data_IF_978420064405
#
_entry.id   IF_978420064405
#
_cell.length_a   1.000
_cell.length_b   1.000
_cell.length_c   1.000
_cell.angle_alpha   90.00
_cell.angle_beta   90.00
_cell.angle_gamma   90.00
#
_symmetry.space_group_name_H-M   'P 1'
#
loop_
_entity.id
_entity.type
_entity.pdbx_description
1 polymer ?
#
# COMPACT_ATOMS: atom_id res chain seq x y z
N UNK A 1 44.95 -60.81 22.98
CA UNK A 1 44.68 -59.39 23.16
C UNK A 1 44.65 -58.89 22.23
N UNK A 2 43.35 -58.08 22.04
CA UNK A 2 42.98 -56.87 22.75
C UNK A 2 41.80 -57.19 22.37
N UNK A 3 40.67 -56.84 23.56
CA UNK A 3 39.01 -56.73 23.40
C UNK A 3 38.73 -54.99 23.13
N UNK A 4 37.78 -54.50 22.50
CA UNK A 4 36.92 -53.14 23.10
C UNK A 4 35.35 -53.78 21.99
N UNK A 5 34.42 -53.76 22.53
CA UNK A 5 33.58 -53.49 22.60
C UNK A 5 33.40 -51.73 22.10
N UNK A 6 31.96 -51.36 21.57
CA UNK A 6 30.54 -51.47 21.31
C UNK A 6 29.77 -50.57 21.38
N UNK A 7 28.56 -50.71 20.75
CA UNK A 7 27.31 -49.80 20.72
C UNK A 7 27.50 -48.54 20.35
N UNK A 8 26.59 -47.97 19.35
CA UNK A 8 25.52 -48.31 18.99
C UNK A 8 25.07 -46.96 18.90
N UNK A 9 23.27 -47.22 18.03
CA UNK A 9 22.58 -46.44 17.34
C UNK A 9 22.78 -45.13 16.46
N UNK A 10 22.00 -45.61 15.51
CA UNK A 10 21.39 -44.67 14.18
C UNK A 10 20.30 -43.83 15.26
N UNK A 11 20.81 -41.90 14.72
CA UNK A 11 19.75 -40.76 15.83
C UNK A 11 19.34 -40.41 14.74
N UNK A 12 18.08 -40.84 14.08
CA UNK A 12 17.65 -40.25 13.37
C UNK A 12 17.06 -38.94 13.08
N UNK A 13 16.80 -38.11 12.17
CA UNK A 13 15.53 -37.14 11.88
C UNK A 13 15.47 -36.21 13.17
N UNK A 14 15.92 -34.88 13.20
CA UNK A 14 15.47 -33.73 13.98
C UNK A 14 15.57 -32.75 12.63
N UNK A 15 14.81 -32.70 11.69
CA UNK A 15 14.39 -32.27 10.83
C UNK A 15 12.74 -31.66 10.73
N UNK A 16 13.16 -30.48 12.16
CA UNK A 16 11.59 -30.44 12.00
C UNK A 16 11.93 -29.47 13.18
N UNK A 17 11.84 -28.26 11.76
CA UNK A 17 11.03 -26.76 12.53
C UNK A 17 10.25 -26.09 11.32
N UNK A 18 9.11 -26.28 11.40
CA UNK A 18 7.98 -25.33 11.06
C UNK A 18 8.11 -25.16 9.36
N UNK A 19 7.51 -25.89 8.80
CA UNK A 19 6.74 -25.11 7.21
C UNK A 19 6.13 -23.51 7.89
N UNK A 20 6.70 -22.79 7.65
CA UNK A 20 5.99 -21.24 7.85
C UNK A 20 5.33 -21.91 6.39
N UNK A 21 4.24 -22.06 6.70
CA UNK A 21 3.17 -21.95 5.85
C UNK A 21 3.41 -20.36 4.70
N UNK A 22 4.46 -20.51 3.60
CA UNK A 22 4.11 -19.55 2.91
C UNK A 22 3.02 -19.88 2.47
N UNK A 23 2.29 -18.68 3.00
CA UNK A 23 1.14 -18.14 2.35
C UNK A 23 1.76 -17.35 0.89
N UNK A 24 1.47 -18.34 -0.09
CA UNK A 24 2.20 -18.12 -1.14
C UNK A 24 2.45 -16.90 -1.48
N UNK A 25 3.84 -16.16 -1.79
CA UNK A 25 4.11 -14.72 -2.50
C UNK A 25 3.04 -15.04 -3.59
N UNK A 26 1.78 -14.59 -3.18
CA UNK A 26 0.49 -14.48 -3.99
C UNK A 26 1.28 -13.15 -5.02
N UNK A 27 2.03 -13.28 -6.00
CA UNK A 27 2.37 -12.66 -6.89
C UNK A 27 1.49 -11.10 -6.96
N UNK A 28 1.88 -10.29 -6.15
CA UNK A 28 0.95 -8.88 -6.67
C UNK A 28 1.43 -8.94 -8.11
N UNK A 29 0.28 -9.17 -8.80
CA UNK A 29 0.10 -9.39 -9.99
C UNK A 29 0.58 -8.06 -10.89
N UNK A 30 1.19 -7.94 -12.22
CA UNK A 30 0.93 -6.51 -12.77
C UNK A 30 0.28 -5.40 -12.19
N UNK A 31 0.45 -4.07 -11.60
CA UNK A 31 -0.36 -3.52 -11.25
C UNK A 31 -1.32 -2.62 -12.18
N UNK A 32 -2.64 -2.23 -11.69
CA UNK A 32 -3.44 -2.13 -12.78
C UNK A 32 -3.08 -1.04 -13.55
N UNK A 33 -3.23 -0.84 -15.13
CA UNK A 33 -2.95 -0.07 -15.56
C UNK A 33 -3.05 1.90 -15.80
N UNK A 34 -2.04 2.58 -15.50
CA UNK A 34 -2.41 3.74 -14.99
C UNK A 34 -1.61 3.71 -13.36
N UNK A 35 -1.81 2.75 -12.25
CA UNK A 35 -0.64 2.58 -11.30
C UNK A 35 0.45 2.34 -11.37
N UNK A 36 1.28 3.17 -11.11
CA UNK A 36 2.40 2.87 -11.25
C UNK A 36 3.34 2.60 -9.66
N UNK A 37 4.52 1.98 -9.88
CA UNK A 37 4.90 1.66 -8.64
C UNK A 37 6.31 2.76 -8.40
N UNK A 38 6.20 3.51 -7.07
CA UNK A 38 7.18 4.54 -6.59
C UNK A 38 8.01 3.73 -5.65
N UNK A 39 7.77 3.15 -5.23
CA UNK A 39 8.59 2.85 -3.73
C UNK A 39 8.19 1.55 -3.23
N UNK A 40 9.38 0.68 -3.07
CA UNK A 40 9.57 -0.85 -2.33
C UNK A 40 10.67 -0.63 -0.62
N UNK A 41 10.02 -1.10 -0.64
CA UNK A 41 10.51 -1.82 0.68
C UNK A 41 10.64 -3.65 0.96
N UNK A 42 10.91 -3.92 2.27
CA UNK A 42 10.96 -5.62 2.30
C UNK A 42 9.53 -5.67 3.04
N UNK A 43 8.34 -4.48 3.61
CA UNK A 43 7.15 -4.78 4.02
C UNK A 43 6.25 -4.33 3.39
N UNK A 44 6.78 -3.26 2.28
CA UNK A 44 5.07 -2.46 1.25
C UNK A 44 6.17 -2.24 0.30
N UNK A 45 5.18 -2.24 -0.89
CA UNK A 45 4.78 -1.72 -2.05
C UNK A 45 4.18 -0.45 -2.34
N UNK A 46 4.52 0.51 -2.44
CA UNK A 46 3.83 1.74 -3.01
C UNK A 46 3.67 2.12 -4.38
N UNK A 47 2.57 2.53 -4.54
CA UNK A 47 2.05 2.95 -6.02
C UNK A 47 1.68 4.24 -6.12
N UNK A 48 1.99 4.90 -7.23
CA UNK A 48 1.23 6.18 -7.19
C UNK A 48 -0.26 5.83 -8.13
N UNK A 49 -1.34 6.20 -8.21
CA UNK A 49 -2.62 5.63 -8.54
C UNK A 49 -3.19 7.08 -9.57
N UNK A 50 -2.58 7.16 -11.33
CA UNK A 50 -2.72 7.68 -11.83
C UNK A 50 -4.07 7.93 -12.75
N UNK A 51 -4.95 6.99 -12.20
CA UNK A 51 -6.54 6.57 -12.74
C UNK A 51 -7.39 8.12 -12.99
N UNK A 52 -7.11 8.22 -11.89
CA UNK A 52 -7.80 9.51 -11.49
C UNK A 52 -7.10 10.65 -10.47
N UNK A 53 -6.17 11.12 -11.73
CA UNK A 53 -5.62 12.41 -11.40
C UNK A 53 -6.77 14.04 -11.21
N UNK A 54 -7.05 14.57 -10.51
CA UNK A 54 -8.00 15.73 -10.51
C UNK A 54 -7.64 16.60 -9.80
N UNK A 55 -8.35 17.89 -10.17
CA UNK A 55 -8.78 19.12 -9.18
C UNK A 55 -8.88 18.56 -7.53
N UNK A 56 -8.47 19.33 -6.63
CA UNK A 56 -9.32 19.12 -5.49
C UNK A 56 -10.26 20.22 -5.04
N UNK A 57 -10.85 20.04 -4.44
CA UNK A 57 -12.06 21.07 -4.10
C UNK A 57 -12.23 22.33 -5.41
N UNK A 58 -12.58 21.84 -6.39
CA UNK A 58 -12.61 22.69 -7.70
C UNK A 58 -10.99 23.64 -7.70
N UNK A 59 -9.99 23.27 -7.04
CA UNK A 59 -9.06 24.18 -7.33
C UNK A 59 -8.11 23.70 -8.13
N UNK A 60 -7.74 24.86 -9.44
CA UNK A 60 -7.25 24.31 -10.82
C UNK A 60 -5.52 23.98 -10.20
N UNK A 61 -4.95 24.39 -9.24
CA UNK A 61 -3.81 24.71 -8.83
C UNK A 61 -3.74 23.12 -7.71
N UNK A 62 -4.30 22.46 -7.28
CA UNK A 62 -4.07 21.60 -6.45
C UNK A 62 -4.46 20.33 -7.36
N UNK A 63 -3.82 19.59 -7.28
CA UNK A 63 -3.92 18.04 -7.70
C UNK A 63 -3.73 16.78 -7.09
N UNK A 64 -5.20 16.12 -6.51
CA UNK A 64 -5.67 14.91 -5.88
C UNK A 64 -5.15 13.89 -6.40
N UNK A 65 -4.47 13.16 -6.16
CA UNK A 65 -4.33 11.60 -6.35
C UNK A 65 -4.53 10.31 -5.33
N UNK A 66 -4.40 9.17 -5.83
CA UNK A 66 -4.02 8.14 -4.91
C UNK A 66 -2.97 8.05 -4.69
N UNK A 67 -2.39 7.47 -3.25
CA UNK A 67 -0.90 6.54 -2.97
C UNK A 67 -1.68 5.30 -2.70
N UNK A 68 -1.51 4.00 -3.35
CA UNK A 68 -1.61 2.87 -2.80
C UNK A 68 -0.79 2.08 -2.16
N UNK A 69 -0.69 1.31 -1.00
CA UNK A 69 0.15 0.51 -0.58
C UNK A 69 -0.27 -1.06 -0.64
N UNK A 70 0.50 -2.23 -1.28
CA UNK A 70 0.47 -3.57 -0.75
C UNK A 70 1.32 -3.71 0.22
N UNK A 71 0.80 -4.63 1.23
CA UNK A 71 1.54 -5.14 2.49
C UNK A 71 2.42 -6.35 1.74
N UNK A 72 3.64 -7.20 2.00
CA UNK A 72 3.97 -7.93 1.82
C UNK A 72 3.46 -9.43 2.72
N UNK A 73 3.45 -9.36 3.63
CA UNK A 73 2.88 -10.04 4.82
C UNK A 73 1.49 -9.06 5.51
N UNK A 74 0.51 -10.34 5.40
CA UNK A 74 -1.20 -9.75 5.61
C UNK A 74 -1.38 -9.41 7.00
N UNK A 75 -1.40 -8.20 7.50
CA UNK A 75 -2.10 -7.97 8.86
C UNK A 75 -3.25 -8.82 9.80
N UNK A 76 -2.84 -9.84 10.11
CA UNK A 76 -4.50 -9.94 10.79
C UNK A 76 -4.73 -9.29 12.01
N UNK A 77 -6.18 -8.62 12.09
CA UNK A 77 -6.29 -7.53 12.72
C UNK A 77 -7.55 -7.88 13.43
N UNK A 78 -8.31 -8.88 13.11
CA UNK A 78 -9.45 -9.44 13.69
C UNK A 78 -9.49 -10.69 14.26
N UNK A 79 -10.22 -11.07 15.45
CA UNK A 79 -10.16 -12.95 15.80
C UNK A 79 -11.82 -12.81 15.60
N UNK A 80 -12.23 -13.75 14.90
CA UNK A 80 -13.24 -14.41 14.35
C UNK A 80 -14.73 -12.91 13.44
N UNK A 81 -14.35 -13.25 12.00
CA UNK A 81 -13.85 -13.74 11.22
C UNK A 81 -12.09 -13.51 11.62
N UNK A 82 -11.42 -14.21 10.66
CA UNK A 82 -9.73 -13.66 10.30
C UNK A 82 -9.95 -12.34 9.56
N UNK A 83 -9.40 -11.25 9.80
CA UNK A 83 -9.98 -10.24 8.92
C UNK A 83 -8.14 -9.67 8.90
N UNK A 84 -7.90 -9.76 7.26
CA UNK A 84 -6.59 -9.21 7.33
C UNK A 84 -6.68 -8.14 6.04
N UNK A 85 -5.37 -7.37 6.37
CA UNK A 85 -5.43 -5.86 5.39
C UNK A 85 -4.53 -6.80 4.25
N UNK A 86 -4.40 -6.43 3.25
CA UNK A 86 -3.80 -6.94 1.87
C UNK A 86 -3.27 -5.23 1.64
N UNK A 87 -3.85 -4.44 1.37
CA UNK A 87 -3.45 -2.58 0.93
C UNK A 87 -4.06 -2.01 1.79
N UNK A 88 -3.35 -0.42 1.55
CA UNK A 88 -4.19 1.08 1.90
C UNK A 88 -4.39 1.61 0.88
N UNK A 89 -5.19 2.52 0.62
CA UNK A 89 -5.28 3.95 0.31
C UNK A 89 -4.94 4.99 0.89
N UNK A 90 -3.99 6.63 0.17
CA UNK A 90 -4.21 7.34 1.03
C UNK A 90 -4.61 8.39 -0.26
N UNK A 91 -5.38 9.36 -0.02
CA UNK A 91 -5.33 10.76 -0.77
C UNK A 91 -3.94 11.79 -0.57
N UNK A 92 -3.34 12.31 -1.65
CA UNK A 92 -2.37 13.15 -1.85
C UNK A 92 -3.22 14.32 -2.28
N UNK A 93 -2.88 15.19 -1.63
CA UNK A 93 -3.53 16.50 -2.62
C UNK A 93 -1.63 17.44 -2.48
N UNK A 94 -1.51 17.79 -3.86
CA UNK A 94 -0.09 18.27 -4.25
C UNK A 94 -0.33 19.78 -4.40
N UNK A 95 0.16 20.74 -4.15
CA UNK A 95 0.39 22.12 -4.44
C UNK A 95 1.01 22.12 -5.80
N UNK A 96 0.76 22.66 -6.75
CA UNK A 96 1.73 22.49 -8.07
C UNK A 96 2.81 24.22 -7.99
N UNK A 97 2.44 24.98 -7.12
CA UNK A 97 2.78 26.30 -7.32
C UNK A 97 3.96 26.17 -5.52
N UNK A 98 3.56 25.24 -4.63
CA UNK A 98 4.31 25.42 -3.86
C UNK A 98 4.73 23.76 -3.89
N UNK A 99 5.86 23.55 -3.30
CA UNK A 99 6.29 21.80 -3.53
C UNK A 99 6.28 21.79 -1.64
N UNK A 100 4.00 21.57 -1.85
CA UNK A 100 3.85 20.98 -0.57
C UNK A 100 2.93 20.20 -0.66
N UNK A 101 2.04 19.27 0.15
CA UNK A 101 1.30 18.42 -0.10
C UNK A 101 0.87 18.15 1.32
N UNK A 102 -0.88 17.59 0.94
CA UNK A 102 -1.24 17.22 2.17
C UNK A 102 -1.49 15.94 2.11
N UNK A 103 -1.49 14.32 3.05
CA UNK A 103 -2.14 13.49 2.82
C UNK A 103 -2.98 13.10 3.97
N UNK A 104 -4.05 12.70 3.57
CA UNK A 104 -5.43 12.39 4.28
C UNK A 104 -6.46 10.97 3.80
N UNK A 105 -6.94 10.69 4.75
CA UNK A 105 -7.94 9.53 4.66
C UNK A 105 -6.96 8.18 4.01
N UNK A 106 -7.19 7.37 5.38
CA UNK A 106 -6.53 6.02 4.73
C UNK A 106 -7.40 4.95 4.94
N UNK A 107 -7.74 4.54 3.73
CA UNK A 107 -8.88 3.36 3.40
C UNK A 107 -7.86 2.21 3.62
N UNK A 108 -7.95 1.16 4.46
CA UNK A 108 -7.73 -0.19 4.19
C UNK A 108 -8.22 -1.49 3.85
N UNK A 109 -7.47 -2.02 2.90
CA UNK A 109 -8.80 -3.14 1.75
C UNK A 109 -7.96 -4.79 2.30
N UNK A 110 -9.31 -5.76 2.22
CA UNK A 110 -9.15 -6.83 2.11
C UNK A 110 -8.07 -7.31 0.96
N UNK A 111 -8.09 -7.06 -0.34
CA UNK A 111 -7.04 -7.55 -1.58
C UNK A 111 -5.80 -6.14 -2.05
N UNK A 112 -4.96 -6.81 -2.38
CA UNK A 112 -4.08 -5.78 -2.98
C UNK A 112 -4.67 -4.67 -3.83
N UNK A 113 -3.77 -3.13 -4.58
CA UNK A 113 -4.37 -2.25 -5.28
C UNK A 113 -5.74 -1.95 -5.10
N UNK A 114 -5.70 -1.74 -3.64
CA UNK A 114 -6.82 -1.16 -2.66
C UNK A 114 -7.86 -1.20 -3.27
N UNK A 115 -8.48 -2.90 -3.64
CA UNK A 115 -9.46 -3.60 -4.25
C UNK A 115 -10.23 -4.08 -3.09
N UNK A 116 -11.15 -4.90 -3.31
CA UNK A 116 -12.06 -6.00 -2.23
C UNK A 116 -12.71 -4.94 -1.14
N UNK A 117 -12.76 -5.44 0.01
CA UNK A 117 -13.71 -5.61 0.89
C UNK A 117 -12.97 -3.77 1.42
N UNK A 118 -13.92 -3.05 1.97
CA UNK A 118 -13.29 -1.51 3.07
C UNK A 118 -12.95 -2.13 3.99
N UNK A 119 -12.16 -2.54 4.83
CA UNK A 119 -11.81 -2.91 6.26
C UNK A 119 -11.91 -2.16 7.34
N UNK A 120 -10.96 -1.03 6.82
CA UNK A 120 -11.11 -0.21 7.99
C UNK A 120 -11.10 1.39 7.20
N UNK A 121 -11.43 2.43 7.39
CA UNK A 121 -11.53 4.15 7.24
C UNK A 121 -10.92 4.75 8.66
N UNK A 122 -9.67 5.51 8.30
CA UNK A 122 -8.98 6.48 9.52
C UNK A 122 -8.97 7.75 8.54
N UNK A 123 -10.33 8.49 8.96
CA UNK A 123 -10.22 9.83 8.73
C UNK A 123 -9.21 10.81 9.33
N UNK A 124 -7.87 10.99 8.94
CA UNK A 124 -7.01 12.03 9.09
C UNK A 124 -7.25 13.47 8.46
N UNK A 125 -6.51 14.26 9.48
CA UNK A 125 -6.88 15.65 9.10
C UNK A 125 -5.46 16.36 8.64
N UNK A 126 -5.57 15.76 7.16
CA UNK A 126 -4.15 16.27 6.57
C UNK A 126 -3.72 17.42 6.38
N UNK A 127 -2.15 17.89 7.21
CA UNK A 127 -1.73 18.46 7.50
C UNK A 127 -0.82 18.89 6.16
N UNK A 128 -0.65 20.38 5.69
CA UNK A 128 0.41 20.61 4.36
C UNK A 128 1.58 20.75 5.46
N UNK A 129 2.65 19.68 4.46
CA UNK A 129 3.78 19.37 4.53
C UNK A 129 4.78 19.82 3.33
N UNK A 130 6.48 20.27 3.36
CA UNK A 130 6.75 20.32 2.07
C UNK A 130 7.61 19.07 1.50
N UNK A 131 7.71 19.15 0.11
CA UNK A 131 8.28 17.66 -0.09
C UNK A 131 10.10 18.27 -1.14
N UNK A 132 11.06 17.67 -1.51
CA UNK A 132 11.93 17.99 -2.21
C UNK A 132 11.70 18.19 -3.55
N UNK A 133 12.02 18.61 -4.46
CA UNK A 133 11.55 18.46 -5.71
C UNK A 133 12.47 17.36 -6.73
N UNK A 134 14.08 17.20 -5.86
CA UNK A 134 14.17 15.64 -6.26
C UNK A 134 13.99 14.27 -5.79
N UNK A 135 12.55 14.50 -4.86
CA UNK A 135 12.63 13.07 -4.22
C UNK A 135 11.40 12.37 -4.86
N UNK A 136 11.11 11.29 -4.84
CA UNK A 136 9.97 10.43 -5.62
C UNK A 136 8.65 11.49 -5.77
N UNK A 137 8.16 12.42 -4.20
CA UNK A 137 7.28 12.85 -4.61
C UNK A 137 7.11 13.93 -5.39
N UNK A 138 8.06 14.64 -5.79
CA UNK A 138 8.77 15.77 -6.69
C UNK A 138 8.51 15.28 -8.01
N UNK A 139 8.87 13.97 -8.29
CA UNK A 139 8.55 13.63 -9.64
C UNK A 139 7.55 13.70 -9.90
N UNK A 140 6.82 13.02 -9.12
CA UNK A 140 5.10 12.42 -8.93
C UNK A 140 4.27 14.10 -9.56
N UNK A 141 4.87 15.01 -8.56
CA UNK A 141 4.64 16.31 -8.84
C UNK A 141 4.48 16.99 -9.93
N UNK A 142 6.19 16.90 -10.39
CA UNK A 142 6.08 16.95 -11.93
C UNK A 142 5.50 16.79 -13.12
N UNK A 143 4.76 15.53 -12.90
CA UNK A 143 4.21 14.40 -13.86
C UNK A 143 2.78 15.34 -13.71
N UNK A 144 2.21 14.99 -12.42
CA UNK A 144 0.63 15.32 -12.28
C UNK A 144 0.28 16.77 -12.54
N UNK A 145 1.41 18.05 -12.57
CA UNK A 145 1.36 18.97 -12.17
C UNK A 145 1.17 20.16 -13.66
N UNK A 146 2.06 19.12 -14.80
CA UNK A 146 1.68 19.31 -16.41
C UNK A 146 0.36 19.20 -16.50
N UNK A 147 -0.51 17.61 -16.05
CA UNK A 147 -1.70 18.08 -16.64
C UNK A 147 -2.77 19.26 -16.72
N UNK A 148 -2.79 19.65 -17.78
CA UNK A 148 -3.96 20.92 -17.95
C UNK A 148 -5.16 20.64 -17.35
N UNK A 149 -5.56 21.88 -16.21
CA UNK A 149 -7.01 21.39 -15.60
C UNK A 149 -8.04 20.88 -16.38
N UNK A 150 -7.86 21.82 -17.64
CA UNK A 150 -9.54 21.15 -18.66
C UNK A 150 -9.24 19.25 -18.86
N UNK A 151 -8.39 19.64 -18.42
CA UNK A 151 -7.79 17.38 -19.02
C UNK A 151 -8.06 16.42 -17.54
N UNK A 152 -7.83 16.97 -16.35
CA UNK A 152 -7.96 16.65 -15.03
C UNK A 152 -9.61 15.40 -15.32
N UNK A 153 -9.29 14.77 -14.36
CA UNK A 153 -10.51 13.74 -14.22
C UNK A 153 -11.66 14.25 -12.97
N UNK A 154 -13.10 14.13 -13.00
CA UNK A 154 -13.67 14.26 -11.78
C UNK A 154 -12.94 13.89 -10.55
N UNK A 155 -13.38 15.14 -9.48
CA UNK A 155 -12.68 14.79 -7.97
C UNK A 155 -13.38 13.44 -7.65
N UNK A 156 -13.19 12.46 -7.45
CA UNK A 156 -13.84 11.35 -6.67
C UNK A 156 -14.52 11.55 -5.47
N UNK A 157 -15.37 11.24 -4.53
CA UNK A 157 -16.00 11.19 -3.82
C UNK A 157 -14.93 10.20 -2.31
N UNK A 158 -15.14 10.90 -1.25
CA UNK A 158 -14.62 10.00 -0.03
C UNK A 158 -15.26 8.94 -0.13
N UNK A 159 -14.52 7.62 0.23
CA UNK A 159 -14.72 6.24 1.04
C UNK A 159 -16.37 6.73 1.41
N UNK A 160 -17.26 5.66 1.42
CA UNK A 160 -18.48 5.88 1.73
C UNK A 160 -18.92 3.96 2.09
N UNK A 161 -18.16 2.98 1.37
CA UNK A 161 -18.79 1.90 1.98
C UNK A 161 -18.41 1.74 3.61
N UNK A 162 -19.16 1.08 4.09
CA UNK A 162 -19.24 0.31 5.44
C UNK A 162 -17.84 -0.47 5.66
N UNK A 163 -17.01 0.13 6.56
CA UNK A 163 -16.48 -0.68 7.12
C UNK A 163 -16.50 -2.26 7.44
N UNK A 164 -15.36 -3.32 7.37
CA UNK A 164 -15.52 -4.21 7.92
C UNK A 164 -15.57 -4.55 9.48
N UNK A 165 -14.11 -3.41 10.19
CA UNK A 165 -14.23 -2.83 11.36
C UNK A 165 -14.33 -1.60 11.70
N UNK A 166 -15.75 -1.56 11.92
CA UNK A 166 -16.43 -0.09 12.45
C UNK A 166 -15.68 0.47 13.44
#
# INVERSE_FOLDING_TARGET
MIKSFGLFAVLALLAGCTSHSQLKKENVSNPPAGVIKIMSDEQVLTFADLRNVSSYQGNNRLRRLYTINNYTESKKIGKNPDIYVMSSRAINVINCDSLERAVFERVYFSQPYALGDVIAVVDEIGQWGPFHKESMMGLIADMVCQIAPERLKPELPKETRTPVLG
#
